data_IF_124524712739
#
_entry.id   IF_124524712739
#
_cell.length_a   1.000
_cell.length_b   1.000
_cell.length_c   1.000
_cell.angle_alpha   90.00
_cell.angle_beta   90.00
_cell.angle_gamma   90.00
#
_symmetry.space_group_name_H-M   'P 1'
#
loop_
_entity.id
_entity.type
_entity.pdbx_description
1 polymer ?
#
# COMPACT_ATOMS: atom_id res chain seq x y z
N UNK A 1 3.20 -21.74 -8.79
CA UNK A 1 2.18 -20.91 -8.02
C UNK A 1 2.54 -20.37 -6.87
N UNK A 2 2.50 -18.92 -6.59
CA UNK A 2 3.18 -17.97 -5.36
C UNK A 2 2.33 -18.04 -4.65
N UNK A 3 2.78 -18.53 -3.32
CA UNK A 3 2.49 -17.81 -2.02
C UNK A 3 1.64 -16.69 -1.27
N UNK A 4 0.94 -15.74 -2.17
CA UNK A 4 1.06 -14.01 -2.15
C UNK A 4 -0.86 -14.23 -1.96
N UNK A 5 -1.12 -13.40 -1.30
CA UNK A 5 -2.55 -12.99 -1.03
C UNK A 5 -2.70 -11.34 -0.54
N UNK A 6 -4.01 -11.41 -0.92
CA UNK A 6 -4.19 -9.98 -0.20
C UNK A 6 -4.88 -9.23 1.05
N UNK A 7 -4.33 -8.30 1.25
CA UNK A 7 -4.10 -8.19 2.41
C UNK A 7 -5.86 -6.79 2.85
N UNK A 8 -6.81 -7.16 2.63
CA UNK A 8 -7.52 -6.09 2.64
C UNK A 8 -7.98 -5.10 4.11
N UNK A 9 -7.89 -4.41 3.74
CA UNK A 9 -8.15 -2.90 5.21
C UNK A 9 -9.60 -3.18 5.80
N UNK A 10 -9.74 -3.58 7.07
CA UNK A 10 -11.35 -3.53 7.08
C UNK A 10 -11.88 -1.95 8.02
N UNK A 11 -10.56 -1.79 8.10
CA UNK A 11 -10.76 0.00 9.21
C UNK A 11 -9.36 0.88 8.66
N UNK A 12 -9.62 2.34 8.90
CA UNK A 12 -8.36 2.99 8.65
C UNK A 12 -8.01 3.91 9.61
N UNK A 13 -6.58 4.08 10.52
CA UNK A 13 -6.54 4.22 11.65
C UNK A 13 -5.28 5.09 11.39
N UNK A 14 -5.77 6.57 10.92
CA UNK A 14 -5.05 7.60 11.35
C UNK A 14 -4.99 8.66 9.68
N UNK A 15 -4.25 9.91 9.65
CA UNK A 15 -4.18 10.43 8.90
C UNK A 15 -2.67 11.13 8.70
N UNK A 16 -1.94 11.02 7.83
CA UNK A 16 -0.63 11.95 7.41
C UNK A 16 -0.56 13.09 7.78
N UNK A 17 0.42 13.76 8.18
CA UNK A 17 0.61 14.79 8.75
C UNK A 17 1.41 15.60 7.41
N UNK A 18 0.65 17.21 7.19
CA UNK A 18 -0.62 17.69 7.43
C UNK A 18 -1.67 16.99 6.42
N UNK A 19 -2.96 17.23 6.73
CA UNK A 19 -3.94 17.22 6.66
C UNK A 19 -4.27 17.42 4.89
N UNK A 20 -3.13 18.90 4.76
CA UNK A 20 -2.28 19.20 3.38
C UNK A 20 -0.97 18.70 2.80
N UNK A 21 -1.01 17.87 3.58
CA UNK A 21 0.96 16.68 3.18
C UNK A 21 0.10 16.03 2.03
N UNK A 22 0.55 16.39 1.01
CA UNK A 22 0.64 15.95 -0.43
C UNK A 22 1.76 14.22 -0.02
N UNK A 23 2.21 14.55 0.89
CA UNK A 23 3.42 12.87 1.26
C UNK A 23 4.63 13.50 1.35
N UNK A 24 4.74 14.98 1.40
CA UNK A 24 5.89 15.68 1.57
C UNK A 24 6.86 15.84 2.48
N UNK A 25 7.68 15.46 2.65
CA UNK A 25 8.86 15.41 3.67
C UNK A 25 8.31 14.89 4.99
N UNK A 26 8.93 13.79 5.42
CA UNK A 26 9.69 12.78 4.94
C UNK A 26 9.43 11.84 4.00
N UNK A 27 8.70 11.61 3.65
CA UNK A 27 8.15 9.89 3.34
C UNK A 27 8.64 9.80 2.08
N UNK A 28 7.89 10.74 1.20
CA UNK A 28 8.08 10.60 -0.63
C UNK A 28 8.86 12.41 -0.84
N UNK A 29 9.42 12.52 0.13
CA UNK A 29 10.45 14.02 0.03
C UNK A 29 10.09 15.29 -0.85
N UNK A 30 10.30 16.09 -1.61
CA UNK A 30 10.22 17.25 -2.08
C UNK A 30 9.10 17.73 -3.02
N UNK A 31 9.05 16.15 -4.15
CA UNK A 31 8.24 15.84 -5.03
C UNK A 31 6.67 15.29 -4.83
N UNK A 32 6.56 14.50 -3.59
CA UNK A 32 5.32 14.42 -2.64
C UNK A 32 4.90 13.58 -3.95
N UNK A 33 3.26 13.75 -3.43
CA UNK A 33 2.44 13.39 -4.81
C UNK A 33 2.04 14.44 -6.07
N UNK A 34 1.38 13.79 -6.73
CA UNK A 34 0.70 15.06 -7.72
C UNK A 34 -0.38 15.68 -7.17
N UNK A 35 -0.59 16.67 -7.06
CA UNK A 35 -1.48 17.37 -6.82
C UNK A 35 -2.88 17.19 -7.68
N UNK A 36 -2.92 16.79 -8.90
CA UNK A 36 -4.24 16.31 -9.37
C UNK A 36 -4.71 15.04 -9.18
N UNK A 37 -3.95 13.82 -9.03
CA UNK A 37 -4.52 12.67 -9.22
C UNK A 37 -3.74 11.76 -7.71
N UNK A 38 -3.27 12.40 -7.00
CA UNK A 38 -2.89 11.70 -5.36
C UNK A 38 -1.35 10.67 -5.80
N UNK A 39 -1.23 10.76 -7.00
CA UNK A 39 0.20 9.54 -7.23
C UNK A 39 1.53 9.97 -6.54
N UNK A 40 2.44 8.86 -6.20
CA UNK A 40 3.16 9.08 -5.31
C UNK A 40 4.08 9.13 -6.72
N UNK A 41 5.02 10.52 -6.60
CA UNK A 41 6.04 10.61 -7.62
C UNK A 41 7.48 9.86 -7.82
N UNK A 42 7.66 9.76 -6.27
CA UNK A 42 9.01 8.88 -6.38
C UNK A 42 8.84 7.86 -5.07
N UNK A 43 9.66 6.62 -4.90
CA UNK A 43 9.34 5.43 -3.53
C UNK A 43 9.53 6.01 -2.66
N UNK A 44 8.94 5.30 -1.46
CA UNK A 44 8.76 5.85 -0.51
C UNK A 44 10.58 5.71 0.52
N UNK A 45 10.98 7.02 0.50
CA UNK A 45 12.47 7.24 0.63
C UNK A 45 12.58 8.07 2.36
N UNK A 46 11.52 8.24 3.09
CA UNK A 46 12.11 8.78 3.81
C UNK A 46 10.98 8.06 5.39
N UNK A 47 10.51 9.04 6.41
CA UNK A 47 9.98 8.26 7.43
C UNK A 47 8.69 9.00 7.62
N UNK A 48 7.40 8.54 7.83
CA UNK A 48 6.02 8.66 7.85
C UNK A 48 5.48 9.22 8.91
N UNK A 49 4.92 10.27 8.90
CA UNK A 49 4.68 11.23 9.94
C UNK A 49 3.07 11.35 10.36
N UNK A 50 2.67 11.42 11.20
CA UNK A 50 0.93 10.79 11.68
C UNK A 50 0.85 12.10 12.77
N UNK A 51 -0.28 12.86 12.32
CA UNK A 51 -1.55 13.69 12.77
C UNK A 51 -2.39 13.52 14.37
N UNK A 52 -2.76 12.07 13.89
CA UNK A 52 -3.80 11.84 14.81
C UNK A 52 -3.45 11.42 16.04
N UNK A 53 -3.51 12.90 17.06
CA UNK A 53 -3.87 12.31 18.91
C UNK A 53 -4.55 11.37 19.30
N UNK A 54 -4.32 10.68 19.94
CA UNK A 54 -4.89 9.65 21.02
C UNK A 54 -4.90 8.29 19.90
N UNK A 55 -4.14 8.33 18.40
CA UNK A 55 -3.73 7.26 17.98
C UNK A 55 -2.99 6.36 19.21
N UNK A 56 -3.44 4.76 19.27
CA UNK A 56 -2.14 3.81 19.98
C UNK A 56 -1.67 2.80 18.89
N UNK A 57 -0.50 2.80 18.67
CA UNK A 57 0.01 2.28 17.92
C UNK A 57 0.17 0.69 18.15
N UNK A 58 -0.84 -0.04 18.29
CA UNK A 58 -0.97 -1.48 18.68
C UNK A 58 -1.48 -2.51 17.06
N UNK A 59 -0.49 -3.68 17.56
CA UNK A 59 -0.70 -4.46 16.90
C UNK A 59 -0.25 -4.04 14.80
N UNK A 60 -0.80 -4.11 13.83
CA UNK A 60 -0.67 -3.44 12.71
C UNK A 60 -2.08 -2.53 12.37
N UNK A 61 -1.65 -1.99 11.58
CA UNK A 61 -2.61 -0.98 10.58
C UNK A 61 -2.52 -0.16 9.80
N UNK A 62 -3.73 0.02 8.79
CA UNK A 62 -3.12 1.46 7.95
C UNK A 62 -3.61 2.33 8.04
N UNK A 63 -2.88 3.77 8.05
CA UNK A 63 -3.03 4.87 8.41
C UNK A 63 -4.54 5.78 7.66
N UNK A 64 -4.43 5.45 6.33
CA UNK A 64 -5.11 5.49 5.21
C UNK A 64 -4.91 5.14 4.11
N UNK A 65 -6.60 4.58 3.45
CA UNK A 65 -6.24 3.94 1.90
C UNK A 65 -5.50 4.52 1.29
N UNK A 66 -5.48 5.77 1.12
CA UNK A 66 -5.13 6.25 -0.25
C UNK A 66 -3.56 6.20 -0.27
N UNK A 67 -2.88 5.75 0.98
CA UNK A 67 -1.25 5.41 1.23
C UNK A 67 -0.83 3.96 1.11
N UNK A 68 -0.71 3.11 0.21
CA UNK A 68 -0.20 2.06 -0.13
C UNK A 68 1.06 2.00 1.48
N UNK A 69 0.46 1.55 2.16
CA UNK A 69 0.85 1.97 3.85
C UNK A 69 0.61 1.07 4.58
N UNK A 70 1.17 0.42 5.37
CA UNK A 70 0.76 -0.81 6.41
C UNK A 70 2.00 -0.04 7.40
N UNK A 71 1.34 0.23 8.63
CA UNK A 71 2.03 0.58 10.01
C UNK A 71 2.22 -0.95 10.70
N UNK A 72 3.14 -0.78 11.55
CA UNK A 72 3.10 -2.00 12.79
C UNK A 72 3.72 -1.29 14.02
N UNK A 73 3.65 -2.21 15.44
CA UNK A 73 3.77 -1.25 16.19
C UNK A 73 5.15 -1.98 16.38
N UNK A 74 6.42 -1.36 17.66
CA UNK A 74 7.26 -1.67 17.95
C UNK A 74 7.68 -3.11 18.30
N UNK A 75 6.95 -3.52 18.91
CA UNK A 75 6.19 -5.23 19.37
C UNK A 75 6.03 -6.33 18.14
N UNK A 76 5.49 -5.93 17.27
CA UNK A 76 5.35 -6.62 15.77
C UNK A 76 6.01 -6.32 15.35
N UNK A 77 7.15 -5.11 15.02
CA UNK A 77 8.33 -5.19 13.97
C UNK A 77 9.46 -6.02 14.69
N UNK A 78 9.75 -6.11 15.93
CA UNK A 78 10.23 -7.32 16.51
C UNK A 78 10.11 -8.58 16.24
N UNK A 79 8.99 -9.31 16.03
CA UNK A 79 8.07 -10.24 15.89
C UNK A 79 8.36 -10.63 13.78
N UNK A 80 8.24 -9.54 13.12
CA UNK A 80 8.42 -9.29 11.93
C UNK A 80 9.78 -10.04 11.90
N UNK A 81 11.43 -9.33 12.38
CA UNK A 81 12.25 -9.37 12.27
C UNK A 81 12.51 -10.66 12.99
N UNK A 82 12.25 -11.11 13.63
CA UNK A 82 12.76 -13.06 14.19
C UNK A 82 12.06 -13.60 13.21
N UNK A 83 10.78 -13.36 12.84
CA UNK A 83 10.08 -14.49 12.10
C UNK A 83 11.52 -14.63 10.15
N UNK A 84 12.14 -13.75 10.47
CA UNK A 84 13.02 -13.12 9.53
C UNK A 84 12.80 -13.26 8.27
N UNK A 85 11.06 -12.46 8.03
CA UNK A 85 10.55 -11.47 6.98
C UNK A 85 11.57 -10.24 6.42
N UNK A 86 11.76 -10.39 4.97
CA UNK A 86 12.73 -9.75 4.29
C UNK A 86 11.43 -7.98 4.11
N UNK A 87 11.36 -7.79 5.11
CA UNK A 87 10.69 -5.97 4.76
C UNK A 87 11.41 -5.12 5.50
N UNK A 88 11.55 -4.02 4.64
CA UNK A 88 12.10 -2.82 5.02
C UNK A 88 11.46 -2.12 5.61
N UNK A 89 11.85 -1.57 6.98
CA UNK A 89 11.00 -0.73 8.02
C UNK A 89 11.78 0.62 7.98
N UNK A 90 10.62 1.89 7.96
CA UNK A 90 11.06 2.79 8.79
C UNK A 90 10.19 3.14 9.51
N UNK A 91 11.00 4.55 10.51
CA UNK A 91 9.77 4.88 11.83
C UNK A 91 8.78 5.72 11.51
N UNK A 92 7.58 5.22 12.27
CA UNK A 92 6.49 6.61 12.01
C UNK A 92 6.97 7.65 12.85
N UNK A 93 6.68 8.97 12.67
CA UNK A 93 6.93 9.91 13.38
C UNK A 93 5.76 10.53 14.29
N UNK A 94 6.08 11.24 15.30
CA UNK A 94 4.83 12.13 15.99
C UNK A 94 5.15 13.40 16.48
N UNK A 95 4.83 14.47 15.66
CA UNK A 95 5.39 15.55 16.05
C UNK A 95 4.24 16.02 17.00
N UNK A 96 3.36 15.85 17.16
CA UNK A 96 2.49 16.75 18.41
C UNK A 96 3.10 15.87 19.84
N UNK A 97 2.45 14.65 19.74
CA UNK A 97 2.77 13.95 20.91
C UNK A 97 3.38 11.91 20.77
N UNK A 98 4.33 11.97 20.78
CA UNK A 98 4.80 10.61 20.79
C UNK A 98 3.61 9.32 21.48
N UNK A 99 3.08 8.39 20.05
CA UNK A 99 2.15 7.65 20.38
C UNK A 99 2.87 6.27 21.05
N UNK A 100 3.81 6.46 20.89
CA UNK A 100 4.99 5.25 21.06
C UNK A 100 5.52 4.72 20.11
N UNK A 101 6.19 3.21 19.87
CA UNK A 101 7.57 3.20 19.26
C UNK A 101 6.51 2.29 17.81
N UNK A 102 6.57 2.99 16.31
CA UNK A 102 5.65 2.50 15.52
C UNK A 102 6.76 2.50 13.91
N UNK A 103 6.58 1.81 13.55
CA UNK A 103 7.56 1.36 11.94
C UNK A 103 6.56 1.14 11.07
N UNK A 104 6.46 2.35 9.70
CA UNK A 104 6.10 1.75 7.95
C UNK A 104 6.69 0.80 7.63
N UNK A 105 5.57 -0.16 7.23
CA UNK A 105 6.45 -0.95 5.73
C UNK A 105 6.92 -0.37 4.59
N UNK A 106 8.29 -0.60 4.44
CA UNK A 106 8.27 0.06 3.02
C UNK A 106 7.93 -1.25 1.63
N UNK A 107 6.92 -0.65 1.32
CA UNK A 107 6.22 -1.80 -0.07
C UNK A 107 7.14 -1.43 -1.30
N UNK A 108 7.83 -2.45 -1.60
CA UNK A 108 8.48 -2.44 -3.18
C UNK A 108 7.54 -2.20 -4.28
N UNK A 109 7.55 -1.61 -5.71
CA UNK A 109 7.24 -2.10 -7.23
C UNK A 109 7.89 -3.23 -7.18
N UNK A 110 6.94 -4.55 -7.71
CA UNK A 110 7.73 -5.53 -8.14
C UNK A 110 7.02 -6.25 -9.43
N UNK A 111 7.93 -6.36 -10.53
CA UNK A 111 7.36 -7.10 -11.59
C UNK A 111 7.50 -5.77 -12.70
N UNK A 112 7.02 -5.99 -14.00
CA UNK A 112 6.73 -5.03 -14.97
C UNK A 112 5.08 -4.95 -15.30
N UNK A 113 4.40 -6.17 -14.95
CA UNK A 113 2.77 -5.67 -14.49
C UNK A 113 2.92 -7.39 -13.51
N UNK A 114 1.28 -6.59 -13.28
CA UNK A 114 0.74 -7.88 -12.52
C UNK A 114 -0.82 -8.48 -13.02
N UNK A 115 -1.30 -7.54 -14.24
CA UNK A 115 -2.18 -7.99 -14.81
C UNK A 115 -2.53 -8.06 -15.83
N UNK A 116 -2.61 -8.57 -16.95
CA UNK A 116 -2.71 -8.68 -18.46
C UNK A 116 -3.79 -7.49 -18.78
N UNK A 117 -3.18 -6.24 -19.75
CA UNK A 117 -3.28 -5.47 -19.83
C UNK A 117 -4.96 -5.54 -20.63
N UNK A 118 -4.67 -6.50 -21.32
CA UNK A 118 -6.11 -6.64 -22.66
C UNK A 118 -7.52 -7.22 -21.66
N UNK A 119 -7.18 -7.56 -20.34
CA UNK A 119 -8.03 -8.03 -19.35
C UNK A 119 -8.47 -7.06 -18.03
N UNK A 120 -7.76 -6.14 -18.08
CA UNK A 120 -7.66 -5.10 -17.39
C UNK A 120 -8.88 -3.57 -18.20
N UNK A 121 -8.23 -3.72 -19.76
CA UNK A 121 -8.99 -3.17 -20.11
C UNK A 121 -10.35 -3.53 -20.64
N UNK A 122 -10.81 -4.94 -20.82
CA UNK A 122 -12.11 -5.11 -20.71
C UNK A 122 -13.02 -5.18 -19.59
N UNK A 123 -12.16 -5.61 -18.33
CA UNK A 123 -13.07 -4.74 -17.02
C UNK A 123 -13.04 -4.01 -16.79
N UNK A 124 -12.24 -2.58 -17.04
CA UNK A 124 -12.18 -2.00 -16.94
C UNK A 124 -14.01 -1.03 -17.62
N UNK A 125 -13.55 -1.24 -18.80
CA UNK A 125 -14.21 -0.36 -19.75
C UNK A 125 -16.13 -1.29 -19.30
N UNK A 126 -16.20 -2.65 -19.34
CA UNK A 126 -17.38 -2.93 -18.74
C UNK A 126 -17.94 -2.39 -17.83
N UNK A 127 -17.06 -1.93 -16.42
CA UNK A 127 -17.85 -1.30 -15.57
C UNK A 127 -18.07 0.17 -15.46
N UNK A 128 -16.97 0.88 -16.16
CA UNK A 128 -16.92 2.17 -16.19
C UNK A 128 -17.29 2.70 -17.69
N UNK A 129 -17.24 2.45 -18.48
CA UNK A 129 -17.33 2.52 -20.05
C UNK A 129 -16.03 3.32 -20.38
N UNK A 130 -14.97 2.79 -19.66
CA UNK A 130 -13.66 3.65 -20.21
C UNK A 130 -12.42 2.71 -19.56
N UNK A 131 -11.69 2.60 -20.27
CA UNK A 131 -10.64 2.00 -19.18
C UNK A 131 -9.84 2.15 -18.04
N UNK A 132 -9.20 3.65 -18.13
CA UNK A 132 -8.98 4.69 -17.43
C UNK A 132 -8.52 6.23 -18.02
N UNK A 133 -7.24 6.95 -17.52
CA UNK A 133 -6.83 7.67 -17.79
C UNK A 133 -5.73 8.56 -17.33
N UNK A 134 -4.81 8.95 -18.42
CA UNK A 134 -3.46 10.19 -18.13
C UNK A 134 -3.68 11.02 -17.28
N UNK A 135 -2.69 11.32 -16.16
CA UNK A 135 -2.80 12.77 -15.38
C UNK A 135 -2.36 13.87 -15.97
N UNK A 136 -3.07 14.72 -16.66
CA UNK A 136 -2.67 16.17 -17.08
C UNK A 136 -1.41 16.53 -16.83
N UNK A 137 -1.18 16.43 -15.12
CA UNK A 137 -0.32 17.30 -14.21
C UNK A 137 1.22 16.29 -14.46
N UNK A 138 1.13 15.11 -13.81
CA UNK A 138 2.08 14.20 -13.55
C UNK A 138 2.01 12.86 -14.82
N UNK A 139 1.29 13.05 -15.62
CA UNK A 139 1.15 12.38 -17.29
C UNK A 139 1.23 10.76 -16.64
N UNK A 140 1.11 9.87 -15.72
CA UNK A 140 0.94 8.63 -14.62
C UNK A 140 -0.44 8.19 -15.65
N UNK A 141 -0.21 6.89 -16.37
CA UNK A 141 -2.03 6.30 -16.58
C UNK A 141 -2.14 5.69 -15.14
N UNK A 142 -3.47 5.66 -15.24
CA UNK A 142 -4.11 5.20 -14.39
C UNK A 142 -5.52 4.76 -14.73
N UNK A 143 -5.49 3.40 -14.45
CA UNK A 143 -6.51 1.98 -14.61
C UNK A 143 -7.48 2.72 -13.60
N UNK A 144 -9.22 2.29 -14.35
CA UNK A 144 -10.18 2.58 -13.39
C UNK A 144 -10.21 0.94 -12.77
N UNK A 145 -10.33 1.59 -10.78
CA UNK A 145 -10.72 0.44 -10.47
C UNK A 145 -11.79 -0.71 -10.72
N UNK A 146 -10.80 -1.52 -10.25
CA UNK A 146 -11.92 -3.25 -10.95
C UNK A 146 -11.73 -3.83 -9.63
N UNK A 147 -12.81 -4.65 -9.74
CA UNK A 147 -12.89 -5.97 -8.14
C UNK A 147 -12.15 -7.01 -8.74
N UNK A 148 -11.07 -7.29 -8.17
CA UNK A 148 -10.72 -8.85 -8.28
C UNK A 148 -9.98 -9.69 -9.94
N UNK A 149 -9.37 -8.68 -10.50
CA UNK A 149 -8.82 -9.09 -11.55
C UNK A 149 -7.92 -10.34 -11.52
N UNK A 150 -7.71 -10.91 -12.48
CA UNK A 150 -6.96 -11.95 -12.51
C UNK A 150 -5.44 -11.88 -12.50
N UNK A 151 -4.39 -11.95 -12.20
CA UNK A 151 -3.16 -11.72 -11.61
C UNK A 151 -2.11 -12.81 -12.36
N UNK A 152 -1.70 -12.05 -13.30
CA UNK A 152 -0.46 -13.16 -14.51
C UNK A 152 1.08 -14.06 -13.38
N UNK A 153 1.40 -14.36 -13.82
CA UNK A 153 2.47 -15.18 -13.16
C UNK A 153 3.70 -13.49 -13.02
N UNK A 154 3.53 -13.49 -11.92
CA UNK A 154 4.96 -12.41 -11.69
C UNK A 154 6.10 -13.23 -10.31
N UNK A 155 7.17 -13.92 -11.38
CA UNK A 155 8.38 -14.63 -10.90
C UNK A 155 9.07 -13.89 -9.69
N UNK A 156 9.33 -12.30 -9.99
CA UNK A 156 10.06 -11.13 -9.07
C UNK A 156 9.46 -11.48 -7.49
N UNK A 157 8.15 -11.91 -7.34
CA UNK A 157 7.39 -12.16 -6.03
C UNK A 157 8.08 -12.37 -4.88
N UNK A 158 8.60 -13.51 -5.99
CA UNK A 158 9.68 -15.35 -5.26
C UNK A 158 10.33 -14.38 -3.82
N UNK A 159 10.80 -13.11 -4.35
CA UNK A 159 12.46 -12.72 -3.45
C UNK A 159 11.86 -11.72 -2.37
N UNK A 160 10.90 -11.36 -2.13
CA UNK A 160 9.77 -10.52 -1.02
C UNK A 160 8.97 -11.10 -0.52
N UNK A 161 8.56 -10.27 0.93
CA UNK A 161 7.50 -10.78 1.37
C UNK A 161 6.27 -9.83 1.51
N UNK A 162 6.41 -8.80 0.85
CA UNK A 162 5.10 -7.77 0.33
C UNK A 162 5.66 -6.88 -0.73
N UNK A 163 4.91 -6.70 -1.55
CA UNK A 163 4.84 -6.30 -2.34
C UNK A 163 4.09 -5.12 -3.59
N UNK A 164 4.10 -4.38 -3.96
CA UNK A 164 3.05 -3.65 -4.80
C UNK A 164 2.75 -3.60 -6.44
N UNK A 165 1.56 -3.31 -6.85
CA UNK A 165 1.74 -3.63 -8.11
C UNK A 165 2.59 -2.79 -9.02
N UNK A 166 3.36 -2.82 -10.31
CA UNK A 166 3.43 -1.72 -11.18
C UNK A 166 2.10 -0.97 -11.68
N UNK A 167 1.46 -1.17 -11.99
CA UNK A 167 0.14 -0.96 -12.41
C UNK A 167 -0.48 0.10 -11.16
N UNK A 168 -1.21 1.45 -11.87
CA UNK A 168 -2.05 2.51 -10.92
C UNK A 168 -3.34 2.49 -11.07
N UNK A 169 -4.04 2.67 -9.99
CA UNK A 169 -5.24 2.24 -10.00
C UNK A 169 -6.28 3.75 -9.38
N UNK A 170 -7.19 3.63 -10.22
CA UNK A 170 -7.93 5.13 -9.54
C UNK A 170 -8.11 6.25 -10.05
N UNK A 171 -9.39 7.24 -9.81
CA UNK A 171 -9.31 8.58 -9.68
C UNK A 171 -9.59 9.40 -9.40
N UNK A 172 -9.43 11.09 -9.79
CA UNK A 172 -9.19 12.27 -8.97
C UNK A 172 -8.21 11.85 -8.12
N UNK A 173 -7.91 12.32 -6.95
CA UNK A 173 -7.36 12.49 -5.22
C UNK A 173 -7.54 10.37 -4.85
N UNK A 174 -7.64 9.28 -5.75
CA UNK A 174 -8.01 8.54 -5.13
C UNK A 174 -7.23 7.42 -5.80
N UNK A 175 -5.98 7.44 -6.15
CA UNK A 175 -4.74 6.58 -6.66
C UNK A 175 -4.02 5.90 -5.73
N UNK A 176 -4.09 4.58 -6.10
CA UNK A 176 -3.74 3.36 -5.17
C UNK A 176 -2.72 2.20 -6.15
N UNK A 177 -2.29 1.37 -5.50
CA UNK A 177 -1.24 0.07 -6.19
C UNK A 177 -2.49 -0.94 -5.10
N UNK A 178 -2.02 -1.70 -6.45
CA UNK A 178 -2.68 -3.37 -5.82
C UNK A 178 -1.80 -3.70 -4.91
N UNK A 179 -1.45 -4.56 -3.41
CA UNK A 179 -0.46 -4.85 -2.91
C UNK A 179 -1.00 -6.61 -2.49
N UNK A 180 0.27 -7.00 -2.34
CA UNK A 180 0.29 -8.94 -2.37
C UNK A 180 1.47 -8.89 -1.00
N UNK A 181 1.17 -9.62 -0.16
CA UNK A 181 1.32 -10.18 0.91
C UNK A 181 1.97 -11.80 0.85
N UNK A 182 3.14 -12.07 0.84
CA UNK A 182 3.43 -13.74 1.35
C UNK A 182 2.55 -14.23 2.35
N UNK A 183 1.59 -15.15 2.11
CA UNK A 183 0.92 -15.69 3.19
C UNK A 183 1.04 -15.94 4.23
N UNK A 184 2.24 -16.01 5.34
CA UNK A 184 2.65 -16.43 6.09
C UNK A 184 2.80 -14.88 6.94
N UNK A 185 3.69 -14.21 6.25
CA UNK A 185 3.44 -12.16 6.61
C UNK A 185 2.15 -11.95 6.65
N UNK A 186 1.14 -12.45 5.73
CA UNK A 186 -0.40 -11.56 5.65
C UNK A 186 -1.25 -12.33 7.39
N UNK A 187 -0.89 -14.09 7.18
CA UNK A 187 -1.23 -14.28 8.91
C UNK A 187 -0.51 -13.92 9.85
N UNK A 188 0.62 -13.12 10.02
CA UNK A 188 1.22 -12.63 11.14
C UNK A 188 0.54 -11.04 10.94
N UNK A 189 -0.21 -10.67 10.50
CA UNK A 189 -0.37 -9.32 10.38
C UNK A 189 -2.05 -9.37 10.87
N UNK A 190 -2.51 -10.51 10.30
CA UNK A 190 -4.10 -10.18 11.08
C UNK A 190 -4.31 -10.93 12.11
N UNK A 191 -3.26 -12.04 12.41
CA UNK A 191 -3.21 -12.46 13.93
C UNK A 191 -3.01 -11.34 15.31
N UNK A 192 -2.07 -10.33 14.64
CA UNK A 192 -1.56 -9.31 16.12
C UNK A 192 -3.16 -7.94 15.79
N UNK A 193 -3.36 -8.10 14.19
CA UNK A 193 -4.81 -6.58 14.20
C UNK A 193 -5.75 -7.58 13.23
N UNK A 194 -6.60 -8.63 13.89
CA UNK A 194 -7.85 -9.20 13.29
C UNK A 194 -8.82 -8.24 12.93
N UNK A 195 -9.19 -7.26 13.55
CA UNK A 195 -10.09 -5.99 13.64
C UNK A 195 -9.53 -5.29 12.58
N UNK A 196 -8.51 -5.56 12.12
CA UNK A 196 -8.08 -4.17 10.63
C UNK A 196 -7.38 -4.50 9.75
N UNK A 197 -7.85 -6.00 9.55
CA UNK A 197 -7.33 -7.00 8.72
C UNK A 197 -8.00 -8.29 8.26
N UNK A 198 -7.78 -8.45 6.82
CA UNK A 198 -8.30 -9.91 6.49
C UNK A 198 -7.34 -10.25 5.49
N UNK A 199 -7.38 -11.78 5.19
CA UNK A 199 -6.91 -12.06 4.01
C UNK A 199 -7.93 -12.77 3.15
N UNK A 200 -7.94 -12.39 2.20
CA UNK A 200 -8.03 -12.49 1.06
C UNK A 200 -7.68 -13.36 -0.47
N UNK A 201 -7.75 -14.41 -0.88
CA UNK A 201 -6.96 -15.24 -1.72
C UNK A 201 -7.33 -14.44 -3.09
N UNK A 202 -5.78 -14.02 -4.23
CA UNK A 202 -5.95 -13.76 -5.59
C UNK A 202 -6.54 -14.75 -6.68
N UNK A 203 -7.23 -14.41 -7.55
CA UNK A 203 -7.40 -14.91 -8.58
C UNK A 203 -6.40 -15.40 -9.31
N UNK A 204 -5.63 -15.99 -9.79
CA UNK A 204 -4.35 -16.17 -11.32
C UNK A 204 -5.08 -16.80 -12.36
N UNK A 205 -4.24 -16.52 -13.56
CA UNK A 205 -4.32 -16.77 -14.64
C UNK A 205 -3.75 -17.69 -15.51
#
# INVERSE_FOLDING_TARGET
>A
MSDFVWLDAKRFRGWPWPEDSTGKDPLYGADGWCRDCGTPQVPQRGDLVLQKSGLRPEGAWTPNWRFDLVCVSGAVAEQIVAAGFRVTMRPVGWPRQPAGEAFQLVIPVVGDRWFDPAVLSELTVARHGREGSRCGTCGVWRWMSVSDPPLVDVPELADVDVAASPEVFGSGWSTYREVLFRRAFAELLVAVSPRDFEIREPEWS
#
